data_IF_409007608257
#
_entry.id   IF_409007608257
#
_cell.length_a   1.000
_cell.length_b   1.000
_cell.length_c   1.000
_cell.angle_alpha   90.00
_cell.angle_beta   90.00
_cell.angle_gamma   90.00
#
_symmetry.space_group_name_H-M   'P 1'
#
loop_
_entity.id
_entity.type
_entity.pdbx_description
1 polymer ?
#
# COMPACT_ATOMS: atom_id res chain seq x y z
N UNK A 1 -30.08 22.57 41.54
CA UNK A 1 -29.82 24.08 40.76
C UNK A 1 -29.07 23.23 38.97
N UNK A 2 -29.46 23.52 38.06
CA UNK A 2 -29.90 23.72 37.02
C UNK A 2 -27.59 24.01 37.01
N UNK A 3 -27.19 23.53 36.36
CA UNK A 3 -25.47 23.77 36.14
C UNK A 3 -25.91 23.87 34.51
N UNK A 4 -25.48 24.98 34.35
CA UNK A 4 -25.00 25.70 32.62
C UNK A 4 -23.97 24.21 32.21
N UNK A 5 -24.49 23.46 32.09
CA UNK A 5 -23.72 22.49 31.25
C UNK A 5 -22.61 23.04 29.80
N UNK A 6 -23.58 23.57 29.62
CA UNK A 6 -23.07 24.61 28.02
C UNK A 6 -21.37 25.42 28.04
N UNK A 7 -20.97 26.00 29.12
CA UNK A 7 -20.07 26.60 29.22
C UNK A 7 -18.24 25.94 29.71
N UNK A 8 -18.92 24.32 30.09
CA UNK A 8 -17.72 23.36 30.56
C UNK A 8 -17.12 23.16 29.67
N UNK A 9 -16.02 22.89 29.50
CA UNK A 9 -14.81 22.14 28.41
C UNK A 9 -15.85 20.33 28.49
N UNK A 10 -15.18 19.89 27.04
CA UNK A 10 -15.29 17.89 27.32
C UNK A 10 -14.12 17.48 28.42
N UNK A 11 -13.06 17.88 28.90
CA UNK A 11 -12.73 17.24 29.71
C UNK A 11 -13.77 17.43 31.07
N UNK A 12 -14.35 18.23 31.56
CA UNK A 12 -14.50 18.40 32.56
C UNK A 12 -16.23 17.46 32.90
N UNK A 13 -17.06 18.29 31.28
CA UNK A 13 -17.92 16.90 30.90
C UNK A 13 -17.28 15.75 31.31
N UNK A 14 -16.82 14.75 31.06
CA UNK A 14 -15.81 13.78 31.31
C UNK A 14 -15.83 13.16 33.02
N UNK A 15 -15.33 13.95 32.96
CA UNK A 15 -14.74 13.86 34.72
C UNK A 15 -16.13 14.02 35.54
N UNK A 16 -17.55 14.87 35.18
CA UNK A 16 -18.60 14.17 35.88
C UNK A 16 -19.64 13.25 35.44
N UNK A 17 -19.44 12.91 34.50
CA UNK A 17 -19.96 11.71 33.66
C UNK A 17 -19.41 9.98 34.34
N UNK A 18 -17.65 10.35 34.63
CA UNK A 18 -17.18 9.36 35.36
C UNK A 18 -17.69 9.74 36.80
N UNK A 19 -17.71 10.86 37.20
CA UNK A 19 -18.30 10.27 38.91
C UNK A 19 -19.55 9.40 39.18
N UNK A 20 -20.19 10.27 37.80
CA UNK A 20 -21.99 9.38 37.69
C UNK A 20 -22.20 8.22 37.65
N UNK A 21 -20.54 7.73 36.99
CA UNK A 21 -20.52 6.02 36.72
C UNK A 21 -21.55 5.85 35.13
N UNK A 22 -21.88 7.27 34.07
CA UNK A 22 -22.24 7.22 32.92
C UNK A 22 -21.14 7.62 31.65
N UNK A 23 -21.67 6.62 30.65
CA UNK A 23 -20.77 6.65 29.46
C UNK A 23 -20.29 7.59 29.13
N UNK A 24 -18.81 7.71 28.51
CA UNK A 24 -17.84 8.99 28.22
C UNK A 24 -17.83 9.47 27.01
N UNK A 25 -18.50 8.59 25.96
CA UNK A 25 -18.05 8.56 24.64
C UNK A 25 -19.38 10.02 23.80
N UNK A 26 -19.05 10.36 22.59
CA UNK A 26 -19.51 11.29 22.01
C UNK A 26 -19.05 12.34 22.56
N UNK A 27 -20.17 13.80 21.59
CA UNK A 27 -19.37 15.19 21.35
C UNK A 27 -19.77 15.24 22.60
N UNK A 28 -19.56 16.81 22.76
CA UNK A 28 -19.92 17.87 23.82
C UNK A 28 -21.16 17.88 24.09
N UNK A 29 -22.38 17.66 23.09
CA UNK A 29 -23.78 18.01 22.88
C UNK A 29 -24.18 16.76 23.59
N UNK A 30 -23.85 15.41 23.65
CA UNK A 30 -24.36 14.41 23.90
C UNK A 30 -24.13 13.55 25.39
N UNK A 31 -22.60 14.62 25.71
CA UNK A 31 -22.28 14.68 26.99
C UNK A 31 -23.06 15.91 28.30
N UNK A 32 -23.30 16.96 27.69
CA UNK A 32 -24.11 17.32 28.43
C UNK A 32 -25.68 16.71 28.07
N UNK A 33 -26.38 16.13 27.23
CA UNK A 33 -27.46 15.90 27.55
C UNK A 33 -27.73 14.67 28.57
N UNK A 34 -26.86 13.89 28.34
CA UNK A 34 -26.74 12.74 29.45
C UNK A 34 -27.23 13.08 30.77
N UNK A 35 -25.72 14.07 30.86
CA UNK A 35 -25.91 14.91 32.75
C UNK A 35 -27.16 15.56 33.19
N UNK A 36 -27.81 16.02 31.86
CA UNK A 36 -29.41 16.99 31.85
C UNK A 36 -30.23 15.93 32.47
N UNK A 37 -30.64 14.58 31.53
CA UNK A 37 -31.04 13.79 31.61
C UNK A 37 -31.19 12.57 32.62
N UNK A 38 -29.61 12.39 32.99
CA UNK A 38 -29.91 11.82 34.35
C UNK A 38 -30.15 12.37 35.71
N UNK A 39 -30.35 14.17 35.31
CA UNK A 39 -30.43 15.28 36.50
C UNK A 39 -32.04 15.34 36.42
N UNK A 40 -32.46 14.92 35.21
CA UNK A 40 -34.33 15.04 35.01
C UNK A 40 -34.66 13.75 34.61
N UNK A 41 -34.63 12.54 35.99
CA UNK A 41 -35.18 11.45 35.64
C UNK A 41 -36.64 11.39 36.71
N UNK A 42 -37.88 11.21 36.03
CA UNK A 42 -38.80 10.23 36.92
C UNK A 42 -38.99 8.74 36.55
N UNK A 43 -39.21 8.42 37.12
CA UNK A 43 -39.69 6.45 36.78
C UNK A 43 -40.44 6.11 35.82
N UNK A 44 -40.68 4.75 35.67
CA UNK A 44 -41.20 3.78 35.25
C UNK A 44 -42.66 3.67 33.67
N UNK A 45 -42.14 2.48 33.11
CA UNK A 45 -42.79 1.59 32.64
C UNK A 45 -43.17 1.43 31.13
N UNK A 46 -43.38 0.45 30.78
CA UNK A 46 -43.94 -0.68 29.43
C UNK A 46 -43.56 -0.52 28.01
N UNK A 47 -43.53 -1.94 27.63
CA UNK A 47 -43.47 -2.52 26.53
C UNK A 47 -44.82 -1.96 24.91
N UNK A 48 -44.66 -2.61 23.91
CA UNK A 48 -43.77 -3.36 22.72
C UNK A 48 -44.62 -2.52 21.65
N UNK A 49 -43.85 -2.54 20.40
CA UNK A 49 -44.40 -2.74 18.85
C UNK A 49 -43.83 -2.69 17.64
N UNK A 50 -43.66 -3.35 16.91
CA UNK A 50 -43.08 -3.56 15.83
C UNK A 50 -43.61 -2.47 14.34
N UNK A 51 -42.93 -2.33 13.38
CA UNK A 51 -42.15 -3.04 12.26
C UNK A 51 -41.11 -2.24 11.40
N UNK A 52 -39.50 -2.94 11.18
CA UNK A 52 -38.50 -1.96 10.93
C UNK A 52 -38.85 -2.29 9.38
N UNK A 53 -38.93 -1.30 8.41
CA UNK A 53 -38.82 -1.14 7.13
C UNK A 53 -37.57 -1.49 6.63
N UNK A 54 -37.54 -2.10 5.73
CA UNK A 54 -36.39 -2.17 4.31
C UNK A 54 -35.41 -1.53 4.20
N UNK A 55 -34.22 -1.21 4.90
CA UNK A 55 -33.33 -0.09 3.92
C UNK A 55 -31.96 -1.00 4.05
N UNK A 56 -31.75 -1.60 2.99
CA UNK A 56 -30.57 -1.83 1.96
C UNK A 56 -29.57 -1.40 3.45
N UNK A 57 -28.91 -2.53 4.02
CA UNK A 57 -27.51 -2.41 4.25
C UNK A 57 -26.86 -2.65 4.12
N UNK A 58 -26.03 -2.29 2.96
CA UNK A 58 -24.74 -2.68 2.00
C UNK A 58 -23.97 -1.26 1.88
N UNK A 59 -23.73 -0.27 2.98
CA UNK A 59 -22.08 0.24 3.29
C UNK A 59 -21.49 0.02 4.84
N UNK A 60 -21.82 -1.15 5.37
CA UNK A 60 -21.00 -1.04 6.51
C UNK A 60 -19.67 -1.40 5.69
N UNK A 61 -18.81 -0.39 5.65
CA UNK A 61 -17.36 -0.46 5.59
C UNK A 61 -16.86 -0.37 7.08
N UNK A 62 -17.22 -1.39 7.64
CA UNK A 62 -16.62 -1.62 8.94
C UNK A 62 -15.28 -0.75 9.41
N UNK A 63 -15.20 0.24 9.93
CA UNK A 63 -14.10 0.95 9.90
C UNK A 63 -13.36 1.59 11.60
N UNK A 64 -13.67 0.11 11.87
CA UNK A 64 -13.27 0.29 13.57
C UNK A 64 -12.69 -1.44 13.62
N UNK A 65 -12.49 -2.58 12.44
CA UNK A 65 -11.48 -3.59 13.27
C UNK A 65 -10.08 -3.38 12.58
N UNK A 66 -9.56 -2.51 12.54
CA UNK A 66 -8.61 -2.16 12.59
C UNK A 66 -7.51 -1.04 13.95
N UNK A 67 -8.18 -1.50 15.25
CA UNK A 67 -7.80 -1.34 16.41
C UNK A 67 -6.46 -2.53 17.02
N UNK A 68 -6.08 -3.30 15.68
CA UNK A 68 -5.25 -3.94 16.18
C UNK A 68 -4.04 -3.07 17.40
N UNK A 69 -3.56 -3.14 18.56
CA UNK A 69 -2.83 -2.97 19.39
C UNK A 69 -1.65 -4.25 19.02
N UNK A 70 -1.22 -3.23 17.50
CA UNK A 70 0.16 -3.65 16.83
C UNK A 70 1.17 -3.36 17.78
N UNK A 71 1.85 -4.16 19.41
CA UNK A 71 2.72 -3.79 19.89
C UNK A 71 4.08 -3.49 18.99
N UNK A 72 4.10 -2.47 18.88
CA UNK A 72 5.34 -1.70 18.25
C UNK A 72 6.49 -2.91 17.45
N UNK A 73 6.20 -3.49 16.09
CA UNK A 73 6.67 -4.97 16.00
C UNK A 73 8.06 -3.87 14.67
N UNK A 74 9.03 -3.70 15.75
CA UNK A 74 10.17 -2.99 15.21
C UNK A 74 10.29 -3.43 13.96
N UNK A 75 10.65 -2.86 13.01
CA UNK A 75 10.93 -3.26 11.79
C UNK A 75 12.49 -3.23 11.33
N UNK A 76 13.01 -4.52 10.85
CA UNK A 76 14.06 -5.07 11.13
C UNK A 76 14.42 -5.02 9.73
N UNK A 77 15.68 -4.81 9.76
CA UNK A 77 16.32 -3.97 7.74
C UNK A 77 16.72 -5.39 7.51
N UNK A 78 16.66 -5.66 6.43
CA UNK A 78 17.13 -7.17 5.64
C UNK A 78 18.62 -6.53 5.78
N UNK A 79 19.35 -8.07 6.38
CA UNK A 79 20.59 -8.02 5.80
C UNK A 79 21.57 -8.11 4.50
N UNK A 80 22.35 -6.87 4.54
CA UNK A 80 23.29 -6.66 3.20
C UNK A 80 24.52 -7.48 3.37
N UNK A 81 24.65 -7.66 1.57
CA UNK A 81 26.21 -8.74 2.15
C UNK A 81 27.27 -7.84 2.00
N UNK A 82 28.14 -8.35 2.59
CA UNK A 82 29.36 -7.12 3.20
C UNK A 82 30.27 -8.09 1.47
N UNK A 83 30.46 -7.09 0.73
CA UNK A 83 31.35 -7.14 -0.70
C UNK A 83 32.05 -6.12 -0.69
N UNK A 84 33.67 -6.75 -1.37
CA UNK A 84 34.43 -5.69 -1.46
C UNK A 84 34.18 -5.04 -2.79
N UNK A 85 35.41 -3.87 -2.91
CA UNK A 85 35.00 -2.34 -3.38
C UNK A 85 34.72 -2.71 -4.89
N UNK A 86 35.77 -3.54 -5.62
CA UNK A 86 35.38 -4.15 -6.79
C UNK A 86 34.42 -4.19 -7.29
N UNK A 87 33.73 -5.25 -6.82
CA UNK A 87 32.53 -5.70 -7.32
C UNK A 87 31.25 -5.13 -6.85
N UNK A 88 30.96 -3.87 -6.11
CA UNK A 88 30.44 -2.85 -5.43
C UNK A 88 30.86 -1.90 -6.70
N UNK A 89 31.58 -1.55 -7.61
CA UNK A 89 31.87 -0.70 -8.79
C UNK A 89 31.49 -1.90 -9.69
N UNK A 90 31.71 -2.81 -9.98
CA UNK A 90 31.31 -3.46 -10.97
C UNK A 90 29.66 -3.90 -11.22
N UNK A 91 28.57 -3.76 -9.88
CA UNK A 91 27.32 -4.20 -9.76
C UNK A 91 26.49 -2.32 -9.94
N UNK A 92 27.82 -1.15 -9.82
CA UNK A 92 26.79 -0.19 -10.32
C UNK A 92 27.11 0.27 -11.66
N UNK A 93 28.51 -0.22 -12.26
CA UNK A 93 28.53 -0.31 -13.81
C UNK A 93 27.47 -0.79 -14.45
N UNK A 94 27.21 -2.29 -14.14
CA UNK A 94 26.27 -3.21 -14.60
C UNK A 94 24.81 -2.01 -14.29
N UNK A 95 24.31 -1.64 -13.31
CA UNK A 95 23.01 -0.89 -13.23
C UNK A 95 23.48 0.40 -14.13
N UNK A 96 24.08 0.88 -14.74
CA UNK A 96 24.23 2.27 -15.41
C UNK A 96 24.38 1.48 -16.91
N UNK A 97 24.61 0.80 -17.32
CA UNK A 97 24.80 -0.41 -18.81
C UNK A 97 23.08 -1.07 -18.53
N UNK A 98 22.60 -1.48 -17.09
CA UNK A 98 21.37 -1.86 -17.52
C UNK A 98 19.75 -0.73 -17.98
N UNK A 99 20.25 0.50 -17.30
CA UNK A 99 19.43 1.69 -17.61
C UNK A 99 19.87 2.01 -18.96
N UNK A 100 20.43 1.85 -20.00
CA UNK A 100 20.54 2.53 -21.34
C UNK A 100 20.30 1.30 -22.16
N UNK A 101 20.18 -0.10 -21.90
CA UNK A 101 19.91 -0.65 -22.21
C UNK A 101 18.10 -1.06 -22.41
N UNK A 102 17.63 -1.12 -23.85
CA UNK A 102 16.36 -1.80 -24.28
C UNK A 102 15.62 -2.71 -23.96
N UNK A 103 14.68 -2.90 -23.48
CA UNK A 103 14.23 -4.11 -22.64
C UNK A 103 14.10 -5.45 -23.77
N UNK A 104 14.01 -5.19 -25.37
CA UNK A 104 13.66 -6.18 -26.36
C UNK A 104 12.94 -6.83 -26.36
N UNK A 105 12.16 -5.95 -27.10
CA UNK A 105 10.59 -6.82 -27.43
C UNK A 105 10.44 -6.95 -28.87
N UNK A 106 9.74 -7.77 -29.27
CA UNK A 106 9.11 -8.30 -30.61
C UNK A 106 8.73 -7.30 -31.42
N UNK A 107 8.73 -7.37 -32.36
CA UNK A 107 8.19 -6.65 -33.18
C UNK A 107 6.45 -6.56 -33.06
N UNK A 108 5.87 -5.20 -33.40
CA UNK A 108 4.73 -4.84 -33.54
C UNK A 108 4.10 -5.94 -31.84
N UNK A 109 4.27 -6.18 -30.77
CA UNK A 109 4.12 -6.68 -29.92
C UNK A 109 3.27 -6.08 -29.24
N UNK A 110 3.08 -4.80 -29.56
CA UNK A 110 2.06 -3.82 -28.91
C UNK A 110 1.32 -3.56 -29.61
N UNK A 111 0.95 -4.03 -30.84
CA UNK A 111 -0.03 -4.18 -31.49
C UNK A 111 -1.33 -5.63 -31.80
N UNK A 112 -0.28 -6.53 -31.18
CA UNK A 112 -1.25 -7.82 -30.85
C UNK A 112 -1.14 -8.76 -30.24
N UNK A 113 -2.14 -8.74 -29.26
CA UNK A 113 -2.31 -10.14 -28.11
C UNK A 113 -1.73 -10.81 -28.21
N UNK A 114 -1.43 -11.53 -29.48
CA UNK A 114 -0.73 -13.24 -29.45
C UNK A 114 0.63 -13.05 -29.76
N UNK A 115 1.33 -11.88 -29.29
CA UNK A 115 2.24 -11.31 -30.11
C UNK A 115 2.93 -10.39 -28.31
N UNK A 116 2.02 -9.97 -27.08
CA UNK A 116 2.67 -9.36 -26.24
C UNK A 116 3.52 -10.36 -25.33
N UNK A 117 3.36 -11.24 -25.09
CA UNK A 117 3.81 -12.28 -24.46
C UNK A 117 5.19 -13.24 -24.83
N UNK A 118 5.19 -12.67 -25.89
CA UNK A 118 6.25 -13.62 -26.68
C UNK A 118 7.71 -13.22 -26.94
N UNK A 119 8.04 -12.23 -25.88
CA UNK A 119 9.76 -12.33 -26.10
C UNK A 119 10.38 -11.60 -26.89
N UNK A 120 11.50 -11.11 -27.29
CA UNK A 120 12.12 -10.82 -28.59
C UNK A 120 11.92 -12.32 -29.01
N UNK A 121 12.14 -11.63 -30.47
CA UNK A 121 12.52 -12.79 -31.80
C UNK A 121 13.36 -12.02 -33.02
N UNK A 122 14.15 -12.50 -33.44
CA UNK A 122 15.03 -12.00 -34.77
C UNK A 122 14.08 -11.28 -35.84
N UNK A 123 14.05 -10.05 -36.39
CA UNK A 123 13.16 -9.76 -37.41
C UNK A 123 13.65 -9.98 -38.40
N UNK A 124 12.86 -11.06 -39.08
CA UNK A 124 13.31 -11.80 -40.25
C UNK A 124 12.66 -10.82 -41.78
N UNK A 125 11.78 -10.38 -42.09
CA UNK A 125 11.00 -9.72 -42.99
C UNK A 125 11.94 -9.26 -43.86
N UNK A 126 12.14 -8.59 -45.03
CA UNK A 126 13.06 -7.81 -46.06
C UNK A 126 12.67 -6.20 -46.01
N UNK A 127 10.92 -5.87 -46.07
CA UNK A 127 10.42 -4.65 -45.39
C UNK A 127 10.58 -3.70 -43.94
N UNK A 128 10.93 -4.89 -42.87
CA UNK A 128 10.71 -4.35 -41.52
C UNK A 128 11.91 -3.70 -41.14
N UNK A 129 11.36 -2.30 -40.79
CA UNK A 129 11.95 -1.73 -40.46
C UNK A 129 12.78 -1.46 -39.59
N UNK A 130 12.64 -2.66 -38.05
CA UNK A 130 13.82 -3.12 -37.10
C UNK A 130 14.60 -3.50 -37.43
N UNK A 131 14.32 -4.65 -38.99
CA UNK A 131 15.70 -5.25 -38.88
C UNK A 131 16.61 -4.32 -40.40
N UNK A 132 16.14 -3.48 -40.34
CA UNK A 132 16.74 -2.24 -41.11
C UNK A 132 17.26 -1.63 -40.08
N UNK A 133 17.46 -1.29 -38.97
CA UNK A 133 17.50 -0.88 -37.84
C UNK A 133 17.34 1.10 -37.72
N UNK A 134 15.80 1.25 -38.45
CA UNK A 134 15.63 2.74 -38.57
C UNK A 134 15.52 3.52 -36.61
N UNK A 135 15.69 4.65 -36.89
CA UNK A 135 16.24 5.31 -35.68
C UNK A 135 14.50 5.42 -34.60
N UNK A 136 13.51 5.42 -35.46
CA UNK A 136 12.24 5.29 -34.56
C UNK A 136 11.75 4.13 -34.46
N UNK A 137 12.70 2.79 -34.65
CA UNK A 137 11.97 1.62 -33.95
C UNK A 137 13.83 1.24 -32.97
N UNK A 138 12.84 0.48 -31.88
CA UNK A 138 14.06 -0.11 -30.79
C UNK A 138 15.21 -1.11 -31.53
N UNK A 139 16.17 -0.55 -30.67
CA UNK A 139 17.64 -0.82 -31.32
C UNK A 139 17.12 -2.98 -31.30
N UNK A 140 18.53 -3.67 -32.67
CA UNK A 140 18.64 -4.83 -32.54
C UNK A 140 19.32 -5.32 -31.16
N UNK A 141 18.89 -6.32 -30.83
CA UNK A 141 20.15 -7.05 -30.16
C UNK A 141 21.39 -7.63 -30.95
N UNK A 142 22.73 -7.04 -30.04
CA UNK A 142 23.74 -7.18 -30.31
C UNK A 142 24.76 -7.41 -29.14
N UNK A 143 26.11 -7.91 -29.53
CA UNK A 143 26.67 -8.37 -28.38
C UNK A 143 27.29 -7.29 -27.51
N UNK A 144 27.56 -6.07 -28.39
CA UNK A 144 27.30 -4.56 -27.50
C UNK A 144 26.25 -4.39 -26.20
N UNK A 145 25.00 -4.58 -26.65
CA UNK A 145 24.50 -4.92 -25.49
C UNK A 145 24.34 -5.70 -24.14
N UNK A 146 26.03 -6.78 -23.64
CA UNK A 146 25.95 -7.56 -22.95
C UNK A 146 26.60 -6.71 -21.51
N UNK A 147 26.46 -7.31 -20.11
CA UNK A 147 26.92 -6.52 -19.53
C UNK A 147 28.10 -6.22 -18.54
N UNK A 148 29.03 -5.83 -17.63
CA UNK A 148 30.08 -5.84 -17.40
C UNK A 148 30.26 -7.58 -16.80
N UNK A 149 31.32 -8.45 -17.21
CA UNK A 149 31.61 -9.71 -16.90
C UNK A 149 32.25 -9.76 -15.32
N UNK A 150 32.62 -8.92 -14.72
CA UNK A 150 32.62 -8.91 -13.43
C UNK A 150 31.97 -9.24 -12.23
N UNK A 151 30.56 -8.60 -12.28
CA UNK A 151 29.44 -8.98 -11.72
C UNK A 151 28.59 -9.94 -12.37
N UNK A 152 29.14 -11.46 -13.01
CA UNK A 152 27.99 -12.05 -13.20
C UNK A 152 27.21 -12.42 -12.19
N UNK A 153 25.37 -13.33 -12.88
CA UNK A 153 24.86 -13.62 -12.01
C UNK A 153 24.31 -12.90 -10.28
N UNK A 154 25.43 -11.90 -10.09
CA UNK A 154 24.73 -11.35 -9.00
C UNK A 154 23.46 -10.61 -8.94
N UNK A 155 22.67 -10.82 -7.87
CA UNK A 155 21.74 -9.76 -7.53
C UNK A 155 22.00 -8.57 -7.44
N UNK A 156 20.65 -7.69 -8.05
CA UNK A 156 21.13 -6.19 -7.22
C UNK A 156 21.55 -5.77 -5.92
N UNK A 157 21.22 -6.47 -4.58
CA UNK A 157 21.25 -6.38 -3.81
C UNK A 157 23.01 -7.02 -3.28
N UNK A 158 23.85 -7.81 -4.60
CA UNK A 158 25.09 -8.19 -4.45
C UNK A 158 24.79 -9.73 -4.03
N UNK A 159 23.76 -10.32 -3.50
CA UNK A 159 23.96 -11.73 -3.45
C UNK A 159 24.16 -12.69 -4.52
N UNK A 160 24.45 -13.62 -4.92
CA UNK A 160 24.43 -14.87 -5.46
C UNK A 160 23.44 -15.50 -5.50
N UNK A 161 22.69 -16.29 -6.43
CA UNK A 161 21.57 -16.39 -6.42
C UNK A 161 21.68 -18.24 -6.56
N UNK A 162 21.22 -18.51 -5.32
CA UNK A 162 21.60 -20.40 -4.82
C UNK A 162 19.99 -20.68 -5.03
N UNK A 163 19.61 -21.98 -5.50
CA UNK A 163 18.87 -22.55 -5.56
C UNK A 163 18.33 -23.11 -4.03
N UNK A 164 17.77 -22.97 -3.18
CA UNK A 164 17.63 -24.35 -2.03
C UNK A 164 16.28 -25.53 -2.35
N UNK A 165 16.79 -26.49 -2.70
CA UNK A 165 16.18 -27.31 -3.06
C UNK A 165 15.60 -28.10 -2.32
#
# INVERSE_FOLDING_TARGET
MSDDFSSMTVAQLKELLKERDLPVSGNKKDLIARLEGADDAPAQDEAPEAPEASQDKDDAWDDDDWDGEGEDELHTARQKPVLDDATREALALRAAQKAKTPTFRRTEWFRYARLSRSGWRKPKGMDNKQRRNYKYRGSLVRVGHGKVAAAPCLHPSGFSAGTVS
#
